data_IF_975108186955
#
_entry.id   IF_975108186955
#
_cell.length_a   1.000
_cell.length_b   1.000
_cell.length_c   1.000
_cell.angle_alpha   90.00
_cell.angle_beta   90.00
_cell.angle_gamma   90.00
#
_symmetry.space_group_name_H-M   'P 1'
#
loop_
_entity.id
_entity.type
_entity.pdbx_description
1 polymer ?
#
# COMPACT_ATOMS: atom_id res chain seq x y z
N UNK A 1 -2.68 18.38 7.51
CA UNK A 1 -2.09 18.09 8.15
C UNK A 1 -1.10 16.35 7.29
N UNK A 2 -2.65 15.26 6.46
CA UNK A 2 -2.18 14.18 6.52
C UNK A 2 -1.91 14.04 4.95
N UNK A 3 -1.96 14.97 3.88
CA UNK A 3 -1.39 14.86 2.81
C UNK A 3 0.17 14.78 2.60
N UNK A 4 0.63 16.00 3.39
CA UNK A 4 1.92 15.94 3.84
C UNK A 4 2.85 14.81 3.85
N UNK A 5 2.51 13.90 4.83
CA UNK A 5 3.22 12.47 5.33
C UNK A 5 3.20 11.49 4.46
N UNK A 6 1.50 11.47 3.80
CA UNK A 6 1.08 10.48 2.29
C UNK A 6 2.10 10.72 1.72
N UNK A 7 3.04 12.09 1.09
CA UNK A 7 3.72 12.33 0.28
C UNK A 7 4.97 11.69 0.47
N UNK A 8 6.04 11.98 2.08
CA UNK A 8 6.94 11.42 2.18
C UNK A 8 7.27 9.93 2.40
N UNK A 9 5.82 9.46 2.77
CA UNK A 9 5.84 8.26 2.80
C UNK A 9 6.20 7.28 1.22
N UNK A 10 5.45 7.67 0.40
CA UNK A 10 5.48 7.22 -1.23
C UNK A 10 6.70 7.91 -1.30
N UNK A 11 7.73 9.30 -1.37
CA UNK A 11 9.04 9.45 -1.93
C UNK A 11 9.71 8.12 -1.23
N UNK A 12 9.63 8.05 -0.18
CA UNK A 12 10.63 7.02 0.52
C UNK A 12 10.25 5.63 -0.15
N UNK A 13 9.37 5.12 -0.10
CA UNK A 13 8.73 3.65 -0.69
C UNK A 13 9.46 4.07 -2.02
N UNK A 14 9.76 4.94 -2.36
CA UNK A 14 10.47 5.21 -4.03
C UNK A 14 11.81 4.85 -4.06
N UNK A 15 12.36 5.22 -2.79
CA UNK A 15 13.83 5.20 -2.64
C UNK A 15 14.14 3.69 -2.42
N UNK A 16 13.46 3.53 -1.77
CA UNK A 16 13.62 1.57 -1.39
C UNK A 16 13.61 0.93 -2.64
N UNK A 17 12.70 1.24 -3.45
CA UNK A 17 12.31 0.46 -4.50
C UNK A 17 13.77 0.73 -5.64
N UNK A 18 14.36 1.91 -5.51
CA UNK A 18 15.52 2.06 -6.57
C UNK A 18 16.60 1.24 -5.84
N UNK A 19 17.10 1.46 -4.41
CA UNK A 19 17.99 0.73 -3.93
C UNK A 19 17.63 -1.15 -3.84
N UNK A 20 16.64 -1.17 -4.31
CA UNK A 20 16.47 -2.77 -4.45
C UNK A 20 16.91 -3.27 -5.74
N UNK A 21 16.80 -2.40 -6.81
CA UNK A 21 17.14 -2.39 -8.26
C UNK A 21 18.78 -2.16 -8.55
N UNK A 22 19.29 -1.39 -8.00
CA UNK A 22 20.90 -1.29 -7.32
C UNK A 22 21.46 -2.38 -6.39
N UNK A 23 20.89 -3.12 -5.51
CA UNK A 23 21.45 -4.50 -5.19
C UNK A 23 21.21 -5.46 -5.80
N UNK A 24 19.90 -5.48 -6.53
CA UNK A 24 19.39 -6.96 -7.96
C UNK A 24 21.23 -6.83 -8.79
N UNK A 25 21.72 -5.29 -9.29
CA UNK A 25 22.80 -5.32 -10.49
C UNK A 25 23.47 -5.66 -9.78
N UNK A 26 24.35 -5.41 -8.22
CA UNK A 26 25.28 -5.87 -7.65
C UNK A 26 25.34 -7.33 -6.65
N UNK A 27 24.20 -8.16 -7.45
CA UNK A 27 24.05 -9.12 -6.77
C UNK A 27 24.25 -9.58 -4.97
N UNK A 28 23.28 -8.48 -4.48
CA UNK A 28 23.24 -8.92 -3.10
C UNK A 28 21.14 -8.79 -2.42
N UNK A 29 20.94 -9.95 -3.06
CA UNK A 29 19.95 -10.41 -3.49
C UNK A 29 19.07 -10.33 -2.14
N UNK A 30 19.90 -10.80 -0.94
CA UNK A 30 19.08 -10.42 0.51
C UNK A 30 18.75 -9.36 0.59
N UNK A 31 19.79 -8.08 0.48
CA UNK A 31 19.65 -6.52 0.58
C UNK A 31 18.67 -6.41 -0.19
N UNK A 32 18.37 -6.47 -1.21
CA UNK A 32 17.48 -6.32 -2.59
C UNK A 32 16.01 -6.37 -1.94
N UNK A 33 16.00 -7.91 -1.85
CA UNK A 33 14.27 -8.37 -1.03
C UNK A 33 13.88 -7.47 0.08
N UNK A 34 15.09 -6.91 1.18
CA UNK A 34 14.65 -6.36 2.15
C UNK A 34 14.28 -5.52 1.67
N UNK A 35 14.97 -3.92 1.13
CA UNK A 35 14.24 -3.17 0.17
C UNK A 35 13.08 -3.61 -0.21
N UNK A 36 12.77 -3.59 -1.29
CA UNK A 36 11.75 -4.15 -1.80
C UNK A 36 9.95 -4.24 -0.56
N UNK A 37 10.61 -5.11 0.39
CA UNK A 37 9.55 -5.32 1.34
C UNK A 37 9.55 -3.61 1.94
N UNK A 38 10.44 -3.16 3.01
CA UNK A 38 10.33 -1.80 2.83
C UNK A 38 9.54 -0.69 1.85
N UNK A 39 9.60 -1.62 0.62
CA UNK A 39 9.24 -0.03 -0.10
C UNK A 39 7.38 -0.64 -0.60
N UNK A 40 7.13 -1.96 -0.19
CA UNK A 40 6.08 -2.37 -0.47
C UNK A 40 4.82 -1.59 1.02
N UNK A 41 5.77 -1.69 1.90
CA UNK A 41 5.43 -1.55 3.24
C UNK A 41 4.87 -0.01 3.71
N UNK A 42 5.72 0.83 2.74
CA UNK A 42 5.84 2.49 3.15
C UNK A 42 4.85 3.12 2.24
N UNK A 43 4.48 2.14 0.90
CA UNK A 43 3.57 2.55 -0.06
C UNK A 43 2.37 2.03 0.29
N UNK A 44 2.09 0.55 0.86
CA UNK A 44 0.63 0.34 1.21
C UNK A 44 -0.04 1.18 2.48
N UNK A 45 1.10 1.73 3.29
CA UNK A 45 0.93 2.68 4.60
C UNK A 45 0.02 4.21 3.73
N UNK A 46 0.96 4.09 2.84
CA UNK A 46 0.51 5.69 2.06
C UNK A 46 -0.69 5.56 1.85
N UNK A 47 -1.15 4.44 0.92
CA UNK A 47 -2.22 4.20 0.48
C UNK A 47 -3.47 4.14 1.58
N UNK A 48 -3.06 3.87 2.18
CA UNK A 48 -4.31 3.11 3.33
C UNK A 48 -4.42 4.55 4.45
N UNK A 49 -3.59 5.53 4.54
CA UNK A 49 -3.82 6.59 5.27
C UNK A 49 -4.16 7.63 4.16
N UNK A 50 -4.64 7.81 3.19
CA UNK A 50 -5.62 8.73 2.25
C UNK A 50 -6.69 8.95 3.04
N UNK A 51 -7.48 10.07 2.72
CA UNK A 51 -8.49 10.71 3.88
C UNK A 51 -9.45 10.08 3.86
N UNK A 52 -9.79 8.86 3.14
CA UNK A 52 -10.99 7.80 3.54
C UNK A 52 -10.82 7.17 4.24
N UNK A 53 -9.41 6.45 4.95
CA UNK A 53 -9.28 5.39 5.61
C UNK A 53 -8.65 5.76 7.17
N UNK A 54 -8.85 4.90 8.15
CA UNK A 54 -8.87 4.77 9.46
C UNK A 54 -7.28 4.90 9.70
N UNK A 55 -6.59 5.46 10.31
CA UNK A 55 -5.19 4.65 10.92
C UNK A 55 -5.02 3.77 10.91
N UNK A 56 -3.94 2.95 10.44
CA UNK A 56 -3.69 1.47 9.69
C UNK A 56 -2.10 1.44 10.80
N UNK A 57 -2.82 0.60 12.00
CA UNK A 57 -1.26 0.64 12.59
C UNK A 57 -0.86 -0.98 12.50
N UNK A 58 -0.75 -1.10 11.27
CA UNK A 58 -0.19 -3.25 11.25
C UNK A 58 1.12 -2.44 10.81
N UNK A 59 2.74 -3.21 11.16
CA UNK A 59 3.51 -3.76 10.35
C UNK A 59 3.88 -4.67 9.83
N UNK A 60 3.14 -5.48 9.76
CA UNK A 60 3.17 -6.41 8.74
C UNK A 60 2.85 -6.58 7.25
N UNK A 61 3.61 -6.62 6.28
CA UNK A 61 2.87 -6.65 4.61
C UNK A 61 2.05 -7.35 4.83
N UNK A 62 1.76 -9.11 5.61
CA UNK A 62 0.08 -9.37 4.88
C UNK A 62 -0.72 -8.96 5.81
N UNK A 63 -0.78 -8.09 6.84
CA UNK A 63 -1.58 -7.44 6.93
C UNK A 63 -2.35 -6.29 6.48
N UNK A 64 -1.21 -5.83 5.95
CA UNK A 64 -1.54 -4.80 5.06
C UNK A 64 -2.13 -4.75 3.61
N UNK A 65 -1.88 -5.71 3.21
CA UNK A 65 -2.54 -6.35 1.81
C UNK A 65 -3.54 -6.85 2.15
N UNK A 66 -3.90 -8.05 3.21
CA UNK A 66 -5.41 -8.32 3.84
C UNK A 66 -6.07 -6.59 3.77
N UNK A 67 -5.50 -5.93 4.53
CA UNK A 67 -6.78 -4.72 4.78
C UNK A 67 -6.98 -4.24 3.63
N UNK A 68 -6.01 -4.07 2.55
CA UNK A 68 -6.30 -3.38 0.84
C UNK A 68 -7.36 -4.45 0.18
N UNK A 69 -6.94 -5.55 0.37
CA UNK A 69 -7.84 -6.35 0.03
C UNK A 69 -9.35 -6.30 0.50
N UNK A 70 -9.69 -5.83 1.46
CA UNK A 70 -11.10 -6.26 2.32
C UNK A 70 -10.98 -4.45 2.12
N UNK A 71 -10.57 -3.51 1.56
CA UNK A 71 -11.29 -2.37 0.85
C UNK A 71 -11.58 -2.37 -0.25
N UNK A 72 -10.87 -3.07 -1.20
CA UNK A 72 -11.06 -3.35 -2.40
C UNK A 72 -12.48 -4.19 -2.51
N UNK A 73 -12.98 -5.27 -1.64
CA UNK A 73 -13.61 -5.93 -2.34
C UNK A 73 -15.02 -5.27 -1.59
N UNK A 74 -15.00 -4.57 -0.68
CA UNK A 74 -15.98 -3.51 -0.28
C UNK A 74 -16.57 -2.28 -1.35
N UNK A 75 -15.64 -1.82 -1.91
CA UNK A 75 -16.10 -1.48 -3.16
C UNK A 75 -16.37 -1.76 -4.61
N UNK A 76 -16.15 -2.92 -4.36
CA UNK A 76 -17.19 -3.86 -5.89
C UNK A 76 -18.32 -4.22 -5.68
N UNK A 77 -18.37 -4.45 -4.18
CA UNK A 77 -19.66 -5.38 -3.42
C UNK A 77 -20.64 -4.17 -3.96
N UNK A 78 -20.38 -2.52 -3.06
CA UNK A 78 -20.60 -1.39 -3.03
C UNK A 78 -21.37 -0.85 -4.63
N UNK A 79 -20.70 -1.33 -5.79
CA UNK A 79 -21.39 -0.79 -6.78
C UNK A 79 -22.08 -1.75 -7.78
N UNK A 80 -23.21 -2.49 -6.98
CA UNK A 80 -24.51 -3.27 -7.88
C UNK A 80 -25.62 -3.23 -6.77
N UNK A 81 -25.55 -2.07 -5.74
CA UNK A 81 -27.02 -1.53 -5.94
C UNK A 81 -27.64 -0.41 -6.26
N UNK A 82 -27.57 -0.69 -7.77
CA UNK A 82 -28.35 0.06 -8.61
C UNK A 82 -29.43 -0.23 -9.85
N UNK A 83 -30.38 -1.34 -9.54
CA UNK A 83 -30.95 -1.67 -10.16
C UNK A 83 -32.63 -2.70 -9.83
N UNK A 84 -32.93 -1.89 -8.41
CA UNK A 84 -34.40 -3.42 -8.18
C UNK A 84 -35.57 -1.54 -8.33
N UNK A 85 -35.78 -1.65 -9.76
CA UNK A 85 -37.19 -1.16 -10.15
C UNK A 85 -37.95 -2.58 -9.50
N UNK A 86 -38.85 -1.94 -8.68
CA UNK A 86 -40.26 -2.97 -8.01
C UNK A 86 -41.30 -1.91 -9.26
N UNK A 87 -41.72 -3.48 -10.09
CA UNK A 87 -42.95 -3.06 -10.64
C UNK A 87 -44.30 -3.22 -9.53
#
# INVERSE_FOLDING_TARGET
MSGIRIQLLKARALQFLENARLNVEKGYYDLAVFNCEQSLQLYLKAILQEPFASEFRSHELKSLLSHLSKLLGERVSGGTEGNRCVD
#
